data_IF_149203677229
#
_entry.id   IF_149203677229
#
_cell.length_a   1.000
_cell.length_b   1.000
_cell.length_c   1.000
_cell.angle_alpha   90.00
_cell.angle_beta   90.00
_cell.angle_gamma   90.00
#
_symmetry.space_group_name_H-M   'P 1'
#
loop_
_entity.id
_entity.type
_entity.pdbx_description
1 polymer ?
#
# COMPACT_ATOMS: atom_id res chain seq x y z
N UNK A 1 -15.64 1.87 6.26
CA UNK A 1 -14.49 1.89 5.95
C UNK A 1 -14.02 2.26 4.23
N UNK A 2 -13.24 2.90 3.47
CA UNK A 2 -12.98 3.02 2.55
C UNK A 2 -11.88 2.29 1.85
N UNK A 3 -12.18 1.88 0.62
CA UNK A 3 -10.97 1.42 -0.54
C UNK A 3 -10.18 2.19 -1.56
N UNK A 4 -9.20 2.68 -1.55
CA UNK A 4 -9.06 3.62 -2.34
C UNK A 4 -7.25 3.11 -3.10
N UNK A 5 -6.75 3.53 -3.97
CA UNK A 5 -5.77 3.37 -4.88
C UNK A 5 -4.69 4.48 -3.39
N UNK A 6 -3.43 3.49 -3.19
CA UNK A 6 -2.77 4.33 -2.64
C UNK A 6 -1.23 4.20 -3.56
N UNK A 7 -0.30 4.94 -4.03
CA UNK A 7 0.94 5.42 -4.66
C UNK A 7 2.18 4.14 -3.60
N UNK A 8 2.84 3.68 -4.35
CA UNK A 8 3.93 3.05 -3.16
C UNK A 8 5.27 3.03 -3.99
N UNK A 9 6.21 3.16 -3.10
CA UNK A 9 7.47 2.82 -3.83
C UNK A 9 8.02 1.63 -3.49
N UNK A 10 8.98 1.40 -5.05
CA UNK A 10 10.01 0.39 -4.01
C UNK A 10 10.98 0.36 -3.12
N UNK A 11 11.18 -0.44 -2.35
CA UNK A 11 12.34 -0.31 -1.13
C UNK A 11 13.66 -0.36 -1.50
N UNK A 12 14.22 1.05 -1.16
CA UNK A 12 15.55 1.22 -1.81
C UNK A 12 15.45 1.95 -2.95
N UNK A 13 14.30 2.50 -4.11
CA UNK A 13 14.33 2.94 -5.15
C UNK A 13 13.51 4.12 -5.15
N UNK A 14 13.07 5.09 -5.46
CA UNK A 14 12.46 6.57 -5.16
C UNK A 14 11.79 7.05 -6.28
N UNK A 15 12.49 6.24 -7.42
CA UNK A 15 11.62 6.34 -8.55
C UNK A 15 10.69 5.54 -9.17
N UNK A 16 10.56 4.36 -8.79
CA UNK A 16 10.07 3.01 -8.95
C UNK A 16 8.16 3.06 -8.43
N UNK A 17 7.51 3.52 -8.85
CA UNK A 17 6.08 3.23 -7.91
C UNK A 17 5.18 3.05 -8.46
N UNK A 18 4.24 2.21 -8.09
CA UNK A 18 2.99 1.82 -8.41
C UNK A 18 1.80 2.06 -7.47
N UNK A 19 -0.17 1.97 -8.72
CA UNK A 19 -0.92 2.06 -7.45
C UNK A 19 -1.11 0.07 -6.57
N UNK A 20 -1.76 0.36 -5.48
CA UNK A 20 -2.56 -0.29 -4.69
C UNK A 20 -3.73 -0.10 -4.40
N UNK A 21 -4.27 -1.27 -4.24
CA UNK A 21 -5.53 -0.80 -3.75
C UNK A 21 -5.36 -1.14 -1.94
N UNK A 22 -6.10 -0.68 -0.71
CA UNK A 22 -5.75 -0.14 0.15
C UNK A 22 -7.31 0.16 0.94
N UNK A 23 -7.47 -0.77 2.25
CA UNK A 23 -8.45 -0.24 3.26
C UNK A 23 -7.63 0.81 4.02
N UNK A 24 -8.23 1.92 4.17
CA UNK A 24 -7.37 3.11 5.30
C UNK A 24 -8.85 3.39 6.67
N UNK A 25 -8.25 3.30 7.36
CA UNK A 25 -8.74 3.63 8.60
C UNK A 25 -9.18 5.84 8.74
N UNK A 26 -9.68 6.23 9.24
CA UNK A 26 -10.44 7.52 9.43
C UNK A 26 -9.18 8.24 10.02
N UNK A 27 -7.66 8.11 10.46
CA UNK A 27 -6.85 8.90 10.44
C UNK A 27 -5.71 8.86 9.16
N UNK A 28 -6.57 7.92 7.97
CA UNK A 28 -5.38 7.80 6.81
C UNK A 28 -4.16 6.80 6.40
N UNK A 29 -4.43 5.89 7.95
CA UNK A 29 -3.69 4.75 8.26
C UNK A 29 -3.87 3.75 7.12
N UNK A 30 -3.41 2.84 6.49
CA UNK A 30 -3.23 1.80 6.09
C UNK A 30 -3.68 0.81 6.93
N UNK A 31 -4.82 -0.21 7.03
CA UNK A 31 -4.92 -1.45 7.54
C UNK A 31 -4.80 -2.67 6.88
N UNK A 32 -5.09 -2.05 5.35
CA UNK A 32 -4.70 -3.61 4.40
C UNK A 32 -4.53 -3.16 3.00
N UNK A 33 -3.97 -4.48 2.45
CA UNK A 33 -3.02 -3.63 0.58
C UNK A 33 -4.20 -4.66 -0.12
N UNK A 34 -4.22 -4.72 -1.32
CA UNK A 34 -5.13 -5.58 -1.76
C UNK A 34 -4.36 -5.21 -3.45
N UNK A 35 -3.69 -6.27 -4.06
CA UNK A 35 -3.36 -6.20 -5.26
C UNK A 35 -5.29 -5.90 -6.43
N UNK A 36 -4.81 -5.69 -7.75
CA UNK A 36 -6.27 -5.18 -8.83
C UNK A 36 -7.25 -6.18 -8.82
N UNK A 37 -6.85 -7.85 -8.36
CA UNK A 37 -7.82 -8.96 -8.53
C UNK A 37 -8.53 -8.84 -7.57
N UNK A 38 -8.65 -7.84 -5.84
CA UNK A 38 -8.83 -7.92 -4.96
C UNK A 38 -8.18 -9.08 -3.98
N UNK A 39 -7.30 -9.48 -4.52
CA UNK A 39 -6.66 -10.70 -3.23
C UNK A 39 -5.85 -9.95 -2.46
N UNK A 40 -5.86 -10.12 -0.94
CA UNK A 40 -5.51 -9.23 -0.06
C UNK A 40 -3.63 -9.45 0.35
N UNK A 41 -2.56 -8.44 -0.11
CA UNK A 41 -1.55 -8.76 0.05
C UNK A 41 -1.09 -8.61 1.54
N UNK A 42 -0.19 -9.30 2.30
CA UNK A 42 0.35 -9.44 3.65
C UNK A 42 1.20 -8.13 3.97
N UNK A 43 0.70 -7.20 4.80
CA UNK A 43 1.58 -6.53 5.24
C UNK A 43 2.45 -7.10 6.40
N UNK A 44 4.14 -6.79 5.69
CA UNK A 44 5.21 -7.05 6.45
C UNK A 44 5.74 -6.20 7.80
N UNK A 45 5.94 -6.92 8.57
CA UNK A 45 6.69 -6.47 10.13
C UNK A 45 7.36 -5.08 10.08
N UNK A 46 7.76 -4.98 9.03
CA UNK A 46 8.71 -3.33 8.38
C UNK A 46 7.29 -2.69 8.03
N UNK A 47 6.20 -3.06 7.71
CA UNK A 47 5.17 -2.15 7.09
C UNK A 47 5.36 -1.95 5.48
N UNK A 48 5.85 -2.82 4.75
CA UNK A 48 6.09 -3.13 3.34
C UNK A 48 5.63 -4.53 2.81
N UNK A 49 4.75 -4.50 2.17
CA UNK A 49 4.23 -5.75 1.03
C UNK A 49 4.95 -5.98 -0.13
N UNK A 50 4.72 -6.98 -0.44
CA UNK A 50 5.44 -7.63 -1.72
C UNK A 50 4.02 -7.95 -2.87
N UNK A 51 4.59 -7.69 -4.40
CA UNK A 51 3.68 -7.48 -4.99
C UNK A 51 4.21 -7.42 -6.68
N UNK A 52 4.29 -8.34 -7.27
CA UNK A 52 4.56 -9.00 -8.83
C UNK A 52 6.35 -8.65 -8.22
N UNK A 53 7.01 -9.60 -7.48
CA UNK A 53 8.04 -9.83 -7.09
C UNK A 53 8.56 -8.89 -6.90
N UNK A 54 8.36 -7.78 -6.15
CA UNK A 54 8.93 -6.55 -5.44
C UNK A 54 8.55 -6.14 -4.38
N UNK A 55 8.98 -5.32 -3.51
CA UNK A 55 8.94 -5.06 -1.93
C UNK A 55 8.60 -3.60 -2.06
N UNK A 56 7.68 -2.94 -1.46
CA UNK A 56 6.87 -2.11 -1.85
C UNK A 56 6.76 -0.87 -0.46
N UNK A 57 7.17 -0.32 -0.17
CA UNK A 57 7.06 0.98 0.82
C UNK A 57 5.26 1.53 1.22
N UNK A 58 4.79 1.06 2.09
CA UNK A 58 3.34 1.63 2.39
C UNK A 58 3.66 3.39 2.44
N UNK A 59 3.00 4.23 2.39
CA UNK A 59 2.86 5.91 2.93
C UNK A 59 2.80 5.37 3.97
N UNK A 60 3.33 6.62 5.16
CA UNK A 60 3.00 6.40 6.36
C UNK A 60 1.47 7.13 6.87
N UNK A 61 0.82 7.35 5.94
CA UNK A 61 -0.02 8.70 5.78
C UNK A 61 -0.61 8.77 4.83
N UNK A 62 -2.01 8.47 4.46
CA UNK A 62 -2.56 8.62 2.96
C UNK A 62 -3.94 10.01 3.48
N UNK A 63 -3.95 11.50 2.85
CA UNK A 63 -4.40 11.79 3.40
C UNK A 63 -5.68 11.82 2.30
N UNK A 64 -6.92 12.45 3.66
CA UNK A 64 -8.63 12.10 2.93
C UNK A 64 -8.36 13.30 2.74
N UNK A 65 -9.97 13.77 1.30
CA UNK A 65 -9.34 15.03 1.00
C UNK A 65 -10.95 15.00 1.45
#
# INVERSE_FOLDING_TARGET
MMQLMIMVTEVGKLERMCNLLAEINKSGKVLKVFDYNGNQLPINHDGTVTFNERRWELPTKVDLY
#
